data_IF_796226777998
#
_entry.id   IF_796226777998
#
_cell.length_a   1.000
_cell.length_b   1.000
_cell.length_c   1.000
_cell.angle_alpha   90.00
_cell.angle_beta   90.00
_cell.angle_gamma   90.00
#
_symmetry.space_group_name_H-M   'P 1'
#
loop_
_entity.id
_entity.type
_entity.pdbx_description
1 polymer ?
#
# COMPACT_ATOMS: atom_id res chain seq x y z
N UNK A 1 -3.24 -9.30 6.45
CA UNK A 1 -2.65 -7.78 5.72
C UNK A 1 -1.73 -6.80 6.38
N UNK A 2 -1.18 -6.36 5.31
CA UNK A 2 0.11 -5.40 5.95
C UNK A 2 0.25 -4.66 5.16
N UNK A 3 0.65 -3.17 5.69
CA UNK A 3 0.55 -1.66 5.05
C UNK A 3 1.99 -1.41 4.86
N UNK A 4 2.62 -0.72 4.05
CA UNK A 4 3.65 0.44 3.99
C UNK A 4 3.17 1.66 3.27
N UNK A 5 3.84 2.68 3.65
CA UNK A 5 4.36 4.37 2.91
C UNK A 5 5.34 4.07 1.93
N UNK A 6 4.95 4.40 0.75
CA UNK A 6 5.67 5.02 -0.70
C UNK A 6 5.80 5.91 -0.80
N UNK A 7 6.86 6.51 -1.61
CA UNK A 7 7.46 7.59 -2.63
C UNK A 7 7.47 6.95 -3.81
N UNK A 8 6.47 7.97 -4.82
CA UNK A 8 6.63 7.41 -5.92
C UNK A 8 6.14 8.42 -7.07
N UNK A 9 6.61 9.65 -7.29
CA UNK A 9 6.63 10.47 -7.96
C UNK A 9 6.14 10.40 -9.62
N UNK A 10 7.13 9.26 -10.35
CA UNK A 10 6.62 9.34 -11.48
C UNK A 10 5.15 8.42 -11.69
N UNK A 11 5.27 7.57 -10.86
CA UNK A 11 3.73 6.68 -11.23
C UNK A 11 2.76 7.68 -10.49
N UNK A 12 2.61 8.77 -9.97
CA UNK A 12 1.27 9.38 -9.44
C UNK A 12 1.35 10.48 -10.78
N UNK A 13 2.39 10.84 -11.32
CA UNK A 13 2.73 11.61 -12.34
C UNK A 13 1.99 11.07 -13.55
N UNK A 14 2.07 9.57 -13.61
CA UNK A 14 1.49 9.50 -14.63
C UNK A 14 -0.05 8.74 -14.90
N UNK A 15 -0.35 8.58 -13.72
CA UNK A 15 -1.75 8.19 -13.05
C UNK A 15 -2.82 9.15 -12.97
N UNK A 16 -2.20 9.83 -11.96
CA UNK A 16 -3.36 11.14 -11.19
C UNK A 16 -3.17 12.20 -12.30
N UNK A 17 -1.81 12.92 -12.30
CA UNK A 17 -1.27 14.20 -12.18
C UNK A 17 -1.40 14.46 -14.12
N UNK A 18 -1.58 13.44 -14.49
CA UNK A 18 -1.49 13.67 -16.13
C UNK A 18 -2.92 14.27 -16.34
N UNK A 19 -3.88 14.10 -15.56
CA UNK A 19 -5.14 14.16 -15.84
C UNK A 19 -5.04 15.78 -15.65
N UNK A 20 -4.14 16.45 -15.21
CA UNK A 20 -4.47 17.94 -15.24
C UNK A 20 -4.05 18.73 -16.56
N UNK A 21 -3.42 17.63 -17.76
CA UNK A 21 -2.91 18.29 -18.78
C UNK A 21 -2.67 17.13 -19.96
N UNK A 22 -3.98 16.73 -20.26
CA UNK A 22 -3.98 15.93 -21.35
C UNK A 22 -3.54 16.72 -22.61
N UNK A 23 -2.42 16.55 -22.81
CA UNK A 23 -2.27 17.26 -24.81
C UNK A 23 -2.47 18.65 -24.81
N UNK A 24 -2.84 19.52 -23.35
CA UNK A 24 -3.66 21.11 -23.36
C UNK A 24 -4.81 21.09 -23.16
N UNK A 25 -5.50 19.94 -22.73
CA UNK A 25 -6.83 19.35 -22.36
C UNK A 25 -6.75 19.48 -20.63
N UNK A 26 -7.37 20.27 -19.44
CA UNK A 26 -7.58 20.20 -18.44
C UNK A 26 -8.91 19.30 -17.90
N UNK A 27 -8.32 17.95 -17.47
CA UNK A 27 -8.88 16.82 -17.61
C UNK A 27 -9.62 16.39 -16.07
N UNK A 28 -9.08 17.34 -14.97
CA UNK A 28 -9.43 16.94 -14.03
C UNK A 28 -10.12 16.23 -13.12
N UNK A 29 -11.39 16.73 -13.19
CA UNK A 29 -12.33 15.38 -13.01
C UNK A 29 -12.38 14.30 -12.71
N UNK A 30 -11.53 13.56 -13.55
CA UNK A 30 -11.17 12.17 -13.81
C UNK A 30 -9.89 12.03 -12.61
N UNK A 31 -9.59 12.83 -11.55
CA UNK A 31 -8.84 12.52 -10.62
C UNK A 31 -9.37 12.23 -9.55
N UNK A 32 -10.98 12.31 -9.46
CA UNK A 32 -11.64 12.35 -8.09
C UNK A 32 -12.26 10.55 -8.43
N UNK A 33 -12.41 10.07 -9.72
CA UNK A 33 -12.35 8.96 -9.70
C UNK A 33 -11.32 8.22 -9.27
N UNK A 34 -10.04 8.20 -9.86
CA UNK A 34 -9.27 7.50 -10.19
C UNK A 34 -8.50 7.01 -8.38
N UNK A 35 -8.52 8.48 -7.87
CA UNK A 35 -8.54 8.25 -6.74
C UNK A 35 -8.67 7.32 -5.68
N UNK A 36 -10.48 7.27 -5.64
CA UNK A 36 -11.09 5.82 -5.81
C UNK A 36 -10.53 4.94 -5.78
N UNK A 37 -9.76 4.30 -6.69
CA UNK A 37 -9.40 2.98 -7.21
C UNK A 37 -8.74 2.64 -6.68
N UNK A 38 -8.38 1.63 -6.03
CA UNK A 38 -6.67 0.78 -5.87
C UNK A 38 -6.13 0.31 -7.16
N UNK A 39 -5.43 0.29 -7.38
CA UNK A 39 -4.21 0.02 -8.26
C UNK A 39 -3.53 -1.40 -8.26
N UNK A 40 -3.36 -2.32 -8.81
CA UNK A 40 -2.62 -3.40 -8.46
C UNK A 40 -1.26 -3.75 -9.67
N UNK A 41 -0.38 -3.21 -8.71
CA UNK A 41 1.17 -3.80 -9.33
C UNK A 41 1.98 -4.04 -8.75
N UNK A 42 3.40 -4.38 -9.59
CA UNK A 42 4.35 -4.85 -8.53
C UNK A 42 5.08 -3.50 -8.36
N UNK A 43 5.50 -3.30 -6.72
CA UNK A 43 5.99 -2.06 -6.31
C UNK A 43 7.65 -2.47 -5.94
N UNK A 44 8.34 -1.50 -6.85
CA UNK A 44 10.13 -1.90 -5.79
C UNK A 44 9.81 -1.50 -4.56
N UNK A 45 11.21 -2.46 -3.62
CA UNK A 45 11.15 -2.38 -2.38
C UNK A 45 12.20 -0.64 -2.03
N UNK A 46 12.57 -0.35 -3.18
CA UNK A 46 13.75 1.25 -2.91
C UNK A 46 12.52 2.12 -2.92
N UNK A 47 11.19 2.17 -3.28
CA UNK A 47 10.13 3.46 -2.68
C UNK A 47 9.17 2.37 -1.54
N UNK A 48 9.51 2.12 -0.69
CA UNK A 48 9.39 2.00 0.31
C UNK A 48 10.23 3.09 1.35
N UNK A 49 9.05 3.80 1.97
CA UNK A 49 9.76 4.89 2.70
C UNK A 49 9.10 4.70 4.62
N UNK A 50 8.59 3.28 4.78
CA UNK A 50 8.07 3.15 6.06
C UNK A 50 8.22 1.89 6.59
N UNK A 51 8.60 1.72 7.72
CA UNK A 51 8.44 0.11 8.13
C UNK A 51 6.79 -0.53 7.84
N UNK A 52 6.98 -1.47 8.31
CA UNK A 52 5.73 -2.09 7.91
C UNK A 52 4.67 -2.43 9.01
N UNK A 53 3.40 -2.15 8.83
CA UNK A 53 2.35 -2.16 9.61
C UNK A 53 1.70 -3.33 9.74
N UNK A 54 1.25 -3.74 10.79
CA UNK A 54 0.38 -5.44 10.13
C UNK A 54 -1.11 -4.73 10.75
N UNK A 55 -1.97 -4.54 9.83
CA UNK A 55 -3.69 -4.05 10.30
C UNK A 55 -3.95 -4.98 10.27
N UNK A 56 -4.58 -6.37 10.11
CA UNK A 56 -5.23 -7.45 10.23
C UNK A 56 -4.84 -8.61 9.72
N UNK A 57 -4.94 -9.33 10.51
CA UNK A 57 -4.55 -10.81 11.12
C UNK A 57 -5.55 -11.92 11.21
N UNK A 58 -5.88 -13.10 10.36
CA UNK A 58 -6.94 -13.58 10.19
C UNK A 58 -6.60 -15.16 10.38
N UNK A 59 -6.97 -15.69 12.21
CA UNK A 59 -6.95 -17.22 11.93
C UNK A 59 -8.09 -17.63 11.32
N UNK A 60 -7.77 -18.34 9.51
CA UNK A 60 -8.53 -19.12 9.12
C UNK A 60 -9.24 -19.97 9.46
N UNK A 61 -9.42 -20.89 11.24
CA UNK A 61 -9.87 -21.92 11.42
C UNK A 61 -11.17 -21.43 12.33
N UNK A 62 -10.85 -20.42 12.64
CA UNK A 62 -11.95 -19.41 13.91
C UNK A 62 -12.43 -17.78 13.25
N UNK A 63 -11.92 -17.42 12.20
CA UNK A 63 -12.55 -16.45 11.69
C UNK A 63 -14.16 -16.40 11.53
N UNK A 64 -14.66 -15.70 11.90
CA UNK A 64 -16.45 -15.74 11.23
C UNK A 64 -16.64 -14.38 9.97
N UNK A 65 -17.31 -14.87 9.29
CA UNK A 65 -17.66 -13.68 8.17
C UNK A 65 -17.87 -12.42 8.57
N UNK A 66 -18.13 -12.22 9.90
CA UNK A 66 -18.40 -10.73 10.85
C UNK A 66 -17.01 -9.82 10.96
N UNK A 67 -16.13 -10.97 11.14
CA UNK A 67 -14.60 -10.29 11.59
C UNK A 67 -14.08 -9.58 9.92
N UNK A 68 -14.71 -10.45 8.64
CA UNK A 68 -14.44 -9.89 7.45
C UNK A 68 -14.60 -8.37 6.87
N UNK A 69 -15.20 -7.84 7.81
CA UNK A 69 -15.77 -6.50 8.36
C UNK A 69 -14.96 -5.58 8.81
N UNK A 70 -13.84 -4.91 9.01
CA UNK A 70 -13.04 -4.68 10.32
C UNK A 70 -13.00 -3.36 9.84
N UNK A 71 -12.66 -2.22 10.76
CA UNK A 71 -11.75 -1.16 11.21
C UNK A 71 -11.07 -1.00 11.80
N UNK A 72 -9.60 -1.05 11.66
CA UNK A 72 -8.34 -1.01 12.88
C UNK A 72 -7.71 0.54 12.16
N UNK A 73 -7.05 1.09 13.41
CA UNK A 73 -6.26 2.16 12.94
C UNK A 73 -4.85 1.50 12.71
N UNK A 74 -4.38 2.30 11.98
CA UNK A 74 -2.65 1.85 11.20
C UNK A 74 -1.61 3.10 11.91
N UNK A 75 -0.36 2.55 11.60
CA UNK A 75 0.53 3.33 11.85
C UNK A 75 2.35 2.89 11.78
N UNK A 76 2.48 4.09 10.37
CA UNK A 76 3.69 3.70 9.61
C UNK A 76 4.90 4.36 10.26
N UNK A 77 6.33 4.07 10.54
CA UNK A 77 6.97 4.56 11.20
C UNK A 77 8.05 4.74 10.07
N UNK A 78 7.95 6.23 9.89
CA UNK A 78 8.68 7.28 8.71
C UNK A 78 10.33 6.70 8.53
N UNK A 79 11.14 5.98 8.03
CA UNK A 79 12.34 5.38 7.75
C UNK A 79 13.26 6.23 6.44
N UNK A 80 12.64 7.38 6.01
CA UNK A 80 13.06 8.27 5.11
C UNK A 80 12.57 9.55 5.32
N UNK A 81 13.43 10.36 4.70
CA UNK A 81 12.81 11.92 4.35
C UNK A 81 12.33 11.86 2.93
N UNK A 82 10.81 12.07 3.10
CA UNK A 82 10.46 12.11 1.22
C UNK A 82 9.15 12.51 1.23
N UNK A 83 8.24 12.73 0.25
CA UNK A 83 7.15 13.19 0.03
C UNK A 83 6.16 11.69 -0.31
N UNK A 84 5.26 10.98 0.47
CA UNK A 84 4.51 10.28 0.70
C UNK A 84 3.52 10.05 -0.39
N UNK A 85 3.47 9.19 -1.44
CA UNK A 85 2.56 9.58 -2.56
C UNK A 85 1.47 8.30 -2.41
N UNK A 86 1.44 7.34 -1.82
CA UNK A 86 0.59 6.14 -1.61
C UNK A 86 0.63 5.47 -0.16
N UNK A 87 -0.46 4.52 -0.45
CA UNK A 87 -0.04 3.27 0.99
C UNK A 87 -0.59 2.04 0.01
N UNK A 88 0.28 1.07 0.52
CA UNK A 88 0.54 0.02 -0.44
C UNK A 88 -0.01 -1.13 0.50
N UNK A 89 -1.14 -2.15 0.39
CA UNK A 89 -1.27 -3.40 0.89
C UNK A 89 -0.52 -4.29 0.73
N UNK A 90 -0.97 -5.06 0.85
CA UNK A 90 -0.05 -6.72 0.99
C UNK A 90 -0.32 -7.92 1.81
N UNK A 91 -0.01 -9.10 1.62
CA UNK A 91 -0.43 -10.13 3.00
C UNK A 91 0.66 -10.61 2.76
N UNK A 92 0.38 -11.74 3.97
CA UNK A 92 1.69 -12.80 3.95
C UNK A 92 0.59 -14.35 4.39
N UNK A 93 0.69 -15.25 4.08
CA UNK A 93 -0.20 -16.50 4.66
C UNK A 93 0.90 -17.36 4.94
N UNK A 94 0.39 -17.87 6.50
CA UNK A 94 1.08 -18.42 7.11
C UNK A 94 0.19 -19.67 6.76
N UNK A 95 1.70 -21.33 7.06
CA UNK A 95 1.06 -22.60 6.52
C UNK A 95 1.46 -23.54 7.47
N UNK A 96 0.77 -23.39 8.56
CA UNK A 96 1.51 -24.42 9.93
C UNK A 96 1.20 -26.28 9.40
N UNK A 97 2.71 -26.66 9.24
CA UNK A 97 2.78 -28.31 9.52
C UNK A 97 2.99 -28.94 10.43
N UNK A 98 3.04 -30.05 11.10
CA UNK A 98 3.57 -30.65 12.23
C UNK A 98 5.20 -30.78 12.20
N UNK A 99 6.02 -30.24 11.14
CA UNK A 99 7.01 -30.63 11.24
C UNK A 99 7.19 -29.13 10.27
N UNK A 100 7.02 -28.33 9.75
CA UNK A 100 7.78 -26.84 9.10
C UNK A 100 6.44 -26.08 9.14
N UNK A 101 6.81 -24.80 8.91
CA UNK A 101 5.96 -23.48 8.38
C UNK A 101 6.84 -22.95 7.25
N UNK A 102 5.94 -22.71 6.92
CA UNK A 102 5.92 -21.79 5.15
C UNK A 102 5.26 -20.71 5.22
N UNK A 103 6.06 -19.60 5.14
CA UNK A 103 5.36 -18.47 4.75
C UNK A 103 5.28 -18.13 3.12
N UNK A 104 4.21 -17.60 2.75
CA UNK A 104 4.01 -17.22 1.52
C UNK A 104 3.73 -15.24 1.95
N UNK A 105 4.78 -14.64 1.04
CA UNK A 105 5.04 -13.30 1.05
C UNK A 105 4.73 -12.47 -0.33
N UNK A 106 3.86 -11.19 0.03
CA UNK A 106 3.46 -10.54 -1.34
C UNK A 106 4.13 -9.38 -1.35
N UNK A 107 4.83 -9.00 -0.20
CA UNK A 107 5.62 -7.52 0.23
C UNK A 107 6.54 -7.28 -1.30
N UNK A 108 6.48 -5.85 -1.24
CA UNK A 108 7.59 -5.05 -1.93
C UNK A 108 9.24 -5.77 -1.81
N UNK A 109 9.21 -6.54 -0.41
CA UNK A 109 10.67 -6.76 -0.25
C UNK A 109 10.52 -8.08 -0.22
N UNK A 110 10.09 -8.92 -1.25
CA UNK A 110 9.94 -10.22 -1.82
C UNK A 110 10.16 -10.54 -3.00
N UNK A 111 10.03 -11.35 -3.68
CA UNK A 111 10.12 -12.05 -4.88
C UNK A 111 8.16 -12.20 -5.50
N UNK A 112 8.59 -10.85 -6.78
CA UNK A 112 7.49 -11.27 -7.05
C UNK A 112 6.45 -11.95 -7.27
N UNK A 113 5.07 -11.64 -7.34
CA UNK A 113 3.65 -12.74 -7.13
C UNK A 113 2.86 -12.41 -8.00
N UNK A 114 2.03 -13.44 -8.48
CA UNK A 114 0.75 -13.07 -9.61
C UNK A 114 -0.14 -11.74 -8.42
N UNK A 115 -0.25 -12.02 -7.57
CA UNK A 115 -1.20 -10.92 -6.32
C UNK A 115 -0.48 -9.76 -6.70
N UNK A 116 1.15 -9.36 -6.77
CA UNK A 116 1.43 -8.23 -6.56
C UNK A 116 1.27 -7.29 -5.36
N UNK A 117 1.16 -6.22 -5.29
CA UNK A 117 0.43 -5.18 -4.40
C UNK A 117 -0.58 -4.08 -4.67
N UNK A 118 -1.31 -3.71 -3.35
CA UNK A 118 -2.65 -2.57 -3.87
C UNK A 118 -1.97 -1.61 -3.47
N UNK A 119 -2.27 -0.60 -4.08
CA UNK A 119 -1.52 0.64 -3.88
C UNK A 119 -2.87 1.94 -4.62
N UNK A 120 -2.74 2.16 -2.79
CA UNK A 120 -4.14 3.42 -2.99
C UNK A 120 -3.55 4.74 -2.40
N UNK A 121 -3.43 5.82 -4.21
CA UNK A 121 -3.12 6.64 -3.65
C UNK A 121 -3.21 8.23 -2.51
N UNK A 122 -2.78 8.87 -2.36
CA UNK A 122 -3.50 9.78 -1.08
C UNK A 122 -3.30 10.81 -2.67
N UNK A 123 -5.04 11.29 -2.29
CA UNK A 123 -4.79 12.90 -2.76
C UNK A 123 -4.20 13.88 -2.64
N UNK A 124 -3.66 14.29 -1.87
CA UNK A 124 -2.27 15.36 -1.33
C UNK A 124 -0.77 14.31 -0.98
N UNK A 125 0.25 14.36 -2.28
CA UNK A 125 1.39 13.86 -1.15
C UNK A 125 1.59 14.65 0.43
N UNK A 126 2.41 13.40 1.26
CA UNK A 126 2.39 14.25 2.20
C UNK A 126 3.79 13.96 2.70
N UNK A 127 4.78 15.36 2.99
CA UNK A 127 5.77 15.76 3.39
C UNK A 127 6.38 14.93 4.47
N UNK A 128 6.80 13.87 4.93
CA UNK A 128 7.22 12.85 5.80
C UNK A 128 8.54 13.32 6.51
N UNK A 129 9.18 12.45 7.42
CA UNK A 129 10.56 12.71 8.03
C UNK A 129 10.71 11.48 8.91
N UNK A 130 11.89 11.34 8.43
CA UNK A 130 12.58 10.08 9.35
C UNK A 130 12.35 10.19 10.67
N UNK A 131 12.02 9.20 11.59
CA UNK A 131 11.61 8.95 12.69
C UNK A 131 9.93 9.29 13.23
N UNK A 132 8.87 10.17 12.63
CA UNK A 132 7.68 10.39 12.56
C UNK A 132 6.98 9.36 11.99
N UNK A 133 6.18 9.62 12.87
CA UNK A 133 4.60 8.61 12.74
C UNK A 133 3.81 8.94 11.17
N UNK A 134 3.31 8.20 10.24
CA UNK A 134 1.92 8.29 9.56
C UNK A 134 1.22 7.53 10.09
N UNK A 135 -0.34 8.09 10.89
CA UNK A 135 -1.40 7.23 11.21
C UNK A 135 -2.59 7.78 10.82
N UNK A 136 -4.03 6.68 10.88
CA UNK A 136 -5.16 7.39 10.39
C UNK A 136 -6.16 7.20 11.68
#
# INVERSE_FOLDING_TARGET
MKLVAVSDETEREARIDFWDNVYGFKMSCMKTEILKEASVQCMEESRVISSTHTLKEFHLTRVTVAELQFEEPFQLTIEQDSLCHAIVGFFEAEFEGPQHCEVLKTGPQSPPTHWKQTVFYLQDPIPVQTGKLLNS
#
